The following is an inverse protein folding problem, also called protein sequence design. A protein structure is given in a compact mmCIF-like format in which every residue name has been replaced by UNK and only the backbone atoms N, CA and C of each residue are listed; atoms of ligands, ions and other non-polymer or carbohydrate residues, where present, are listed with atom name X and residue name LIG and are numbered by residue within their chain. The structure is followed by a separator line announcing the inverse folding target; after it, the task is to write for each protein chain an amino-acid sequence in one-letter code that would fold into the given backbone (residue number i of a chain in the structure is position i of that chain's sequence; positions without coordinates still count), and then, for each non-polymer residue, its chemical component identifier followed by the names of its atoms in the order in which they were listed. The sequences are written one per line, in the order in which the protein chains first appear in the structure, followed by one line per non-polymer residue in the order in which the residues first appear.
data_IF_470093225833
#
_entry.id   IF_470093225833
#
_cell.length_a   1.000
_cell.length_b   1.000
_cell.length_c   1.000
_cell.angle_alpha   90.00
_cell.angle_beta   90.00
_cell.angle_gamma   90.00
#
_symmetry.space_group_name_H-M   'P 1'
#
loop_
_entity.id
_entity.type
_entity.pdbx_description
1 polymer ?
#
# COMPACT_ATOMS: atom_id res chain seq x y z
N UNK A 1 22.15 -5.39 -5.06
CA UNK A 1 20.20 -5.66 -4.82
C UNK A 1 19.68 -4.82 -4.69
N UNK A 2 20.04 -4.23 -3.28
CA UNK A 2 19.28 -3.47 -2.63
C UNK A 2 19.09 -2.11 -3.61
N UNK A 3 20.33 -1.46 -3.87
CA UNK A 3 20.72 -0.71 -5.05
C UNK A 3 19.85 -0.67 -6.26
N UNK A 4 19.30 -1.99 -6.44
CA UNK A 4 18.69 -2.11 -7.89
C UNK A 4 17.52 -2.13 -7.22
N UNK A 5 16.64 -2.56 -6.14
CA UNK A 5 15.00 -1.63 -5.54
C UNK A 5 15.10 -0.89 -5.35
N UNK A 6 16.07 0.06 -5.28
CA UNK A 6 16.13 1.84 -5.56
C UNK A 6 16.07 2.32 -6.86
N UNK A 7 16.46 1.39 -7.68
CA UNK A 7 16.65 2.26 -9.06
C UNK A 7 15.32 1.69 -9.72
N UNK A 8 14.96 0.49 -9.60
CA UNK A 8 13.68 -0.02 -9.83
C UNK A 8 12.18 1.06 -9.37
N UNK A 9 12.20 0.99 -8.28
CA UNK A 9 10.83 1.70 -7.71
C UNK A 9 11.31 3.49 -8.30
N UNK A 10 12.34 4.08 -8.20
CA UNK A 10 12.70 5.52 -8.95
C UNK A 10 12.15 4.99 -10.61
N UNK A 11 12.75 4.10 -11.27
CA UNK A 11 12.19 4.18 -12.35
C UNK A 11 11.12 3.86 -12.88
N UNK A 12 9.85 3.63 -12.12
CA UNK A 12 8.84 3.60 -12.27
C UNK A 12 7.67 4.34 -12.49
N UNK A 13 7.35 4.65 -13.76
CA UNK A 13 6.39 5.41 -14.45
C UNK A 13 4.73 5.72 -13.50
N UNK A 14 4.71 6.10 -12.01
CA UNK A 14 4.14 6.92 -11.70
C UNK A 14 2.77 7.38 -12.50
N UNK A 15 3.45 8.94 -13.60
CA UNK A 15 2.44 9.56 -14.52
C UNK A 15 1.46 8.82 -15.40
N UNK A 16 2.29 7.51 -15.84
CA UNK A 16 1.52 6.93 -16.47
C UNK A 16 0.91 5.86 -16.01
N UNK A 17 0.90 5.42 -15.01
CA UNK A 17 0.23 4.46 -14.00
C UNK A 17 -1.20 4.31 -13.89
N UNK A 18 -2.05 3.33 -14.75
CA UNK A 18 -3.18 2.90 -13.62
C UNK A 18 -2.81 3.05 -12.26
N UNK A 19 -4.21 3.38 -11.45
CA UNK A 19 -3.86 3.56 -10.02
C UNK A 19 -5.14 3.20 -9.72
N UNK A 20 -5.06 2.10 -9.07
CA UNK A 20 -6.38 1.18 -8.29
C UNK A 20 -6.33 1.99 -6.23
N UNK A 21 -7.64 1.86 -5.60
CA UNK A 21 -7.62 2.33 -4.56
C UNK A 21 -8.36 1.53 -3.87
N UNK A 22 -7.77 0.70 -2.83
CA UNK A 22 -8.88 0.31 -1.70
C UNK A 22 -8.32 0.22 -0.32
N UNK A 23 -9.51 0.14 0.28
CA UNK A 23 -9.59 0.42 1.70
C UNK A 23 -9.21 -1.00 2.35
N UNK A 24 -8.79 -1.12 3.68
CA UNK A 24 -8.67 -2.22 4.71
C UNK A 24 -9.28 -2.19 6.01
N UNK A 25 -9.74 -3.24 6.19
CA UNK A 25 -10.10 -3.48 7.88
C UNK A 25 -9.39 -4.64 7.79
N UNK A 26 -8.58 -4.90 9.34
CA UNK A 26 -7.70 -5.69 9.96
C UNK A 26 -8.87 -6.98 10.72
N UNK A 27 -8.58 -7.65 10.76
CA UNK A 27 -9.22 -8.85 12.15
C UNK A 27 -8.23 -9.61 12.18
N UNK A 28 -8.92 -10.43 13.31
CA UNK A 28 -8.08 -11.85 13.60
C UNK A 28 -8.98 -12.72 12.55
N UNK A 29 -8.00 -13.51 12.38
CA UNK A 29 -9.25 -15.07 11.61
C UNK A 29 -9.82 -15.59 12.63
N UNK A 30 -10.86 -16.40 12.19
CA UNK A 30 -12.22 -17.09 12.96
C UNK A 30 -11.08 -18.55 13.70
N UNK A 31 -10.74 -19.01 12.84
CA UNK A 31 -9.97 -20.12 12.85
C UNK A 31 -8.73 -20.46 13.37
N UNK A 32 -7.80 -19.37 13.53
CA UNK A 32 -6.50 -19.14 14.14
C UNK A 32 -6.05 -17.18 14.30
N UNK A 33 -6.26 -17.33 15.74
CA UNK A 33 -6.60 -15.39 16.19
C UNK A 33 -4.84 -15.47 15.85
N UNK A 34 -3.46 -16.34 15.73
CA UNK A 34 -2.53 -15.91 15.04
C UNK A 34 -2.28 -15.18 13.73
N UNK A 35 -3.37 -15.28 12.80
CA UNK A 35 -2.79 -15.54 11.29
C UNK A 35 -4.26 -13.88 11.51
N UNK A 36 -3.36 -12.78 10.63
CA UNK A 36 -4.49 -11.65 10.28
C UNK A 36 -5.32 -12.01 9.45
N UNK A 37 -6.20 -11.04 9.51
CA UNK A 37 -7.76 -11.03 8.24
C UNK A 37 -7.47 -9.85 7.62
N UNK A 38 -6.87 -9.20 6.83
CA UNK A 38 -7.34 -8.18 5.92
C UNK A 38 -8.84 -8.91 5.28
N UNK A 39 -9.39 -7.66 5.42
CA UNK A 39 -11.01 -7.60 4.48
C UNK A 39 -10.54 -6.19 3.55
N UNK A 40 -10.31 -6.50 2.34
CA UNK A 40 -10.36 -5.42 0.93
C UNK A 40 -11.61 -4.91 0.82
N UNK A 41 -11.27 -3.69 0.38
CA UNK A 41 -12.99 -3.31 -0.63
C UNK A 41 -12.16 -1.60 -1.52
N UNK A 42 -12.34 -2.57 -3.21
CA UNK A 42 -11.73 -1.42 -3.38
C UNK A 42 -12.82 0.19 -3.82
N UNK A 43 -12.52 0.72 -4.22
CA UNK A 43 -13.17 2.62 -4.57
C UNK A 43 -12.80 2.97 -5.69
N UNK A 44 -14.29 3.25 -6.23
CA UNK A 44 -14.13 4.17 -7.74
C UNK A 44 -12.99 5.36 -7.28
N UNK A 45 -12.34 5.59 -7.95
CA UNK A 45 -11.41 7.02 -7.56
C UNK A 45 -11.81 8.27 -8.82
N UNK A 46 -11.67 9.28 -8.70
CA UNK A 46 -11.98 10.10 -9.90
C UNK A 46 -10.65 10.79 -10.39
N UNK A 47 -10.92 11.22 -11.58
CA UNK A 47 -9.49 11.80 -11.83
C UNK A 47 -8.75 12.14 -10.89
N UNK A 48 -9.35 13.36 -10.21
CA UNK A 48 -9.06 14.26 -9.16
C UNK A 48 -7.70 13.67 -8.05
N UNK A 49 -8.84 12.48 -7.56
CA UNK A 49 -7.89 11.27 -6.53
C UNK A 49 -6.83 11.08 -7.07
N UNK A 50 -7.06 10.43 -8.65
CA UNK A 50 -5.68 9.50 -9.41
C UNK A 50 -4.66 10.46 -9.00
N UNK A 51 -5.08 11.90 -9.94
CA UNK A 51 -3.49 12.71 -9.83
C UNK A 51 -3.02 12.86 -8.84
N UNK A 52 -3.86 13.09 -7.62
CA UNK A 52 -3.05 13.33 -6.20
C UNK A 52 -2.53 12.18 -5.85
N UNK A 53 -3.20 11.15 -5.68
CA UNK A 53 -2.06 9.29 -5.74
C UNK A 53 -1.15 9.54 -6.26
N UNK A 54 -1.29 9.86 -7.51
CA UNK A 54 0.64 10.27 -8.17
C UNK A 54 1.41 11.16 -8.12
N UNK A 55 0.73 12.36 -7.64
CA UNK A 55 1.89 13.36 -6.97
C UNK A 55 2.43 13.08 -5.85
N UNK A 56 1.16 12.18 -4.74
CA UNK A 56 1.88 11.89 -3.25
C UNK A 56 3.27 10.56 -3.31
N UNK A 57 3.26 10.18 -4.67
CA UNK A 57 3.59 8.70 -4.89
C UNK A 57 4.91 9.11 -5.26
N UNK A 58 5.34 10.20 -5.96
CA UNK A 58 6.48 10.66 -6.76
C UNK A 58 7.44 11.35 -5.48
N UNK A 59 6.44 12.36 -4.81
CA UNK A 59 7.28 13.08 -4.13
C UNK A 59 7.84 12.02 -2.72
N UNK A 60 7.13 10.74 -2.57
CA UNK A 60 7.03 10.37 -1.75
C UNK A 60 8.53 9.60 -1.96
N UNK A 61 8.60 8.59 -3.32
CA UNK A 61 9.67 7.86 -3.89
C UNK A 61 11.00 9.31 -4.21
N UNK A 62 10.42 10.25 -4.57
CA UNK A 62 11.89 11.15 -5.15
C UNK A 62 12.60 11.66 -3.36
N UNK A 63 11.84 11.23 -2.12
CA UNK A 63 12.41 11.68 -1.00
C UNK A 63 13.45 10.50 -0.71
N UNK A 64 13.04 9.21 -1.32
CA UNK A 64 14.37 8.46 -0.67
C UNK A 64 15.53 8.27 -1.18
N UNK A 65 16.22 8.70 -0.72
CA UNK A 65 18.27 8.84 -1.31
C UNK A 65 18.87 7.48 -0.90
N UNK A 66 18.44 6.84 0.07
CA UNK A 66 18.53 5.50 0.00
C UNK A 66 18.01 4.38 0.83
N UNK A 67 18.21 2.95 0.74
CA UNK A 67 17.72 2.10 0.99
C UNK A 67 18.44 1.66 1.98
N UNK A 68 18.11 0.80 3.10
CA UNK A 68 18.79 0.32 4.10
C UNK A 68 17.73 -1.32 4.24
N UNK A 69 18.48 -2.45 4.95
CA UNK A 69 18.00 -3.38 5.26
C UNK A 69 17.32 -2.94 6.69
N UNK A 70 16.14 -3.52 6.85
CA UNK A 70 15.40 -4.09 7.79
C UNK A 70 16.74 -4.68 9.29
N UNK A 71 16.94 -3.95 10.13
CA UNK A 71 17.67 -4.53 11.46
C UNK A 71 16.36 -4.23 12.50
N UNK A 72 16.85 -4.96 13.71
CA UNK A 72 15.92 -4.49 14.71
C UNK A 72 16.69 -3.26 15.49
N UNK A 73 18.07 -2.73 15.10
CA UNK A 73 18.22 -1.20 15.21
C UNK A 73 18.52 -0.12 14.54
N UNK A 74 18.26 -0.77 13.42
CA UNK A 74 17.99 0.16 12.15
C UNK A 74 17.87 1.79 12.53
N UNK A 75 17.97 2.91 12.29
CA UNK A 75 18.05 4.11 12.38
C UNK A 75 17.61 4.43 11.02
N UNK A 76 15.82 4.96 11.13
CA UNK A 76 15.53 5.14 9.88
C UNK A 76 16.33 6.96 9.81
N UNK A 77 16.88 7.50 8.90
CA UNK A 77 16.78 8.70 8.92
C UNK A 77 15.12 9.40 7.69
N UNK A 78 15.01 10.54 7.63
CA UNK A 78 14.31 11.49 6.83
C UNK A 78 14.11 10.87 5.92
N UNK A 79 15.58 10.91 5.15
CA UNK A 79 15.05 10.05 3.28
C UNK A 79 15.75 8.50 3.32
N UNK A 80 15.76 7.58 4.40
CA UNK A 80 16.12 5.98 4.18
C UNK A 80 14.98 5.57 4.44
N UNK A 81 15.05 4.67 3.58
CA UNK A 81 13.40 3.45 3.37
C UNK A 81 14.13 1.95 3.67
N UNK A 82 13.45 1.03 4.38
CA UNK A 82 13.70 0.31 4.48
C UNK A 82 13.21 -1.25 4.28
N UNK A 83 14.09 -2.12 3.45
CA UNK A 83 13.85 -3.34 3.28
C UNK A 83 13.37 -4.59 3.77
N UNK A 84 12.36 -4.74 3.46
CA UNK A 84 11.88 -5.81 4.44
C UNK A 84 11.44 -6.81 3.12
N UNK A 85 12.12 -8.31 3.12
CA UNK A 85 11.48 -9.00 1.92
C UNK A 85 10.10 -9.85 2.49
N UNK A 86 9.88 -9.93 1.54
CA UNK A 86 8.01 -10.32 1.52
C UNK A 86 7.85 -11.53 2.22
N UNK A 87 8.70 -12.24 2.18
CA UNK A 87 8.43 -13.89 3.18
C UNK A 87 8.42 -13.80 4.67
N UNK A 88 9.49 -12.27 5.19
CA UNK A 88 9.01 -12.50 6.33
C UNK A 88 7.80 -11.41 6.99
N UNK A 89 6.96 -11.09 5.82
CA UNK A 89 5.51 -10.33 6.23
C UNK A 89 4.21 -11.07 5.65
N UNK A 90 3.30 -10.51 5.93
CA UNK A 90 2.30 -10.89 5.52
C UNK A 90 1.25 -10.27 4.56
N UNK A 91 2.21 -9.63 3.86
CA UNK A 91 1.43 -8.66 2.39
C UNK A 91 1.20 -9.17 1.38
N UNK A 92 1.72 -10.97 0.97
CA UNK A 92 1.21 -11.71 0.02
C UNK A 92 -0.47 -12.02 0.23
N UNK A 93 -1.09 -11.57 1.68
CA UNK A 93 -2.92 -11.59 1.77
C UNK A 93 -2.84 -10.48 0.74
N UNK A 94 -2.53 -9.37 1.23
CA UNK A 94 -3.16 -8.14 0.90
C UNK A 94 -2.97 -8.41 -0.26
N UNK A 95 -1.78 -8.34 -0.98
CA UNK A 95 -1.64 -8.47 -2.32
C UNK A 95 -2.63 -9.34 -3.22
N UNK A 96 -2.89 -10.38 -3.06
CA UNK A 96 -4.12 -11.23 -3.68
C UNK A 96 -5.57 -10.97 -3.05
N UNK A 97 -5.35 -9.80 -2.49
CA UNK A 97 -6.68 -9.58 -2.49
C UNK A 97 -7.34 -7.91 -2.93
N UNK A 98 -6.04 -7.40 -3.54
CA UNK A 98 -5.82 -6.79 -4.55
C UNK A 98 -6.03 -7.45 -5.95
N UNK A 99 -5.80 -8.14 -6.15
CA UNK A 99 -5.65 -9.40 -7.70
C UNK A 99 -7.27 -8.80 -8.37
N UNK A 100 -8.04 -8.91 -8.18
CA UNK A 100 -9.16 -8.53 -8.83
C UNK A 100 -10.87 -7.91 -8.30
N UNK A 101 -10.55 -6.67 -9.04
CA UNK A 101 -11.80 -5.53 -8.82
C UNK A 101 -13.30 -6.12 -8.77
N UNK A 102 -13.66 -7.10 -7.71
CA UNK A 102 -15.13 -7.97 -8.05
C UNK A 102 -16.21 -6.85 -7.92
N UNK A 103 -17.14 -6.88 -8.33
CA UNK A 103 -18.23 -5.32 -8.25
C UNK A 103 -19.34 -5.82 -6.86
N UNK A 104 -18.87 -6.96 -6.14
CA UNK A 104 -19.34 -7.06 -5.02
C UNK A 104 -17.93 -6.82 -4.02
N UNK A 105 -16.83 -6.48 -4.19
CA UNK A 105 -15.91 -5.89 -3.15
C UNK A 105 -15.93 -4.33 -3.65
N UNK A 106 -17.02 -3.65 -4.06
CA UNK A 106 -17.30 -2.08 -4.59
C UNK A 106 -17.60 -1.24 -3.30
N UNK A 107 -16.62 -0.39 -2.53
CA UNK A 107 -17.37 0.75 -1.85
C UNK A 107 -18.68 1.78 -2.53
N UNK A 108 -19.64 1.08 -2.33
CA UNK A 108 -21.21 2.45 -2.93
C UNK A 108 -21.40 2.94 -1.87
N UNK A 109 -20.65 3.23 -0.68
CA UNK A 109 -21.18 5.02 0.18
C UNK A 109 -19.73 5.30 0.94
N UNK A 110 -19.55 6.56 1.33
CA UNK A 110 -18.18 6.70 1.64
C UNK A 110 -18.15 6.86 3.20
N UNK A 111 -19.41 6.37 3.62
CA UNK A 111 -19.58 5.62 5.08
C UNK A 111 -18.28 4.22 5.33
N UNK A 112 -18.90 3.79 4.15
CA UNK A 112 -17.27 2.71 4.24
C UNK A 112 -16.33 2.61 4.31
N UNK A 113 -15.47 4.20 3.98
CA UNK A 113 -14.49 4.64 3.74
C UNK A 113 -13.80 5.21 5.11
N UNK A 114 -15.06 5.35 6.71
CA UNK A 114 -14.74 5.42 7.30
C UNK A 114 -14.21 4.36 8.40
N UNK A 115 -13.52 4.26 9.98
CA UNK A 115 -13.07 3.54 10.54
C UNK A 115 -12.17 2.14 9.42
N UNK A 116 -11.46 2.17 8.76
CA UNK A 116 -10.66 1.14 7.66
C UNK A 116 -9.43 1.43 8.56
N UNK A 117 -8.46 0.29 8.86
CA UNK A 117 -7.21 0.32 9.50
C UNK A 117 -6.10 0.75 8.51
N UNK A 118 -6.09 0.62 6.94
CA UNK A 118 -5.37 0.07 6.19
C UNK A 118 -5.44 0.93 4.86
N UNK A 119 -5.36 2.17 4.22
CA UNK A 119 -5.32 2.39 2.70
C UNK A 119 -4.19 2.28 1.68
N UNK A 120 -4.52 1.29 0.55
CA UNK A 120 -3.47 1.32 -0.39
C UNK A 120 -4.02 1.57 -2.06
N UNK A 121 -3.14 2.31 -2.30
CA UNK A 121 -2.96 2.74 -3.79
C UNK A 121 -2.19 1.47 -4.67
N UNK A 122 -2.85 0.46 -5.28
CA UNK A 122 -2.21 0.36 -6.35
C UNK A 122 -1.59 1.01 -7.87
N UNK A 123 -0.45 1.10 -8.61
CA UNK A 123 -0.33 1.70 -9.36
C UNK A 123 -0.02 0.54 -10.61
N UNK A 124 -0.17 0.55 -11.63
CA UNK A 124 0.08 -0.86 -12.67
C UNK A 124 0.66 -0.04 -13.73
N UNK A 125 1.44 -0.13 -14.27
CA UNK A 125 2.40 0.33 -15.75
C UNK A 125 3.31 -0.64 -16.07
N UNK A 126 2.90 -1.15 -17.65
CA UNK A 126 3.69 -2.08 -18.28
C UNK A 126 4.02 -3.46 -17.59
N UNK A 127 3.19 -3.46 -16.50
CA UNK A 127 2.39 -5.70 -16.08
C UNK A 127 3.55 -5.04 -14.55
N UNK A 128 4.16 -3.83 -14.90
CA UNK A 128 4.79 -3.55 -13.46
C UNK A 128 3.55 -2.78 -12.38
N UNK A 129 3.98 -3.47 -11.19
CA UNK A 129 2.93 -3.20 -9.94
C UNK A 129 3.58 -2.92 -8.81
N UNK A 130 3.33 -0.80 -8.39
CA UNK A 130 3.88 -0.52 -7.05
C UNK A 130 2.64 -0.51 -6.56
N UNK A 131 2.58 -1.13 -4.91
CA UNK A 131 1.53 -0.76 -3.84
C UNK A 131 2.43 -0.22 -2.88
N UNK A 132 1.51 1.29 -2.44
CA UNK A 132 1.22 2.39 -1.29
C UNK A 132 0.63 1.82 -0.75
N UNK A 133 1.07 1.86 0.74
CA UNK A 133 0.58 1.13 1.84
C UNK A 133 0.38 2.35 2.98
N UNK A 134 -0.48 2.89 3.08
CA UNK A 134 -0.64 3.72 4.56
C UNK A 134 -1.43 3.25 5.64
N UNK A 135 -1.07 2.94 6.53
CA UNK A 135 -2.01 2.51 7.79
C UNK A 135 -2.71 3.83 8.45
N UNK A 136 -3.49 3.64 9.55
CA UNK A 136 -4.19 4.72 10.11
C UNK A 136 -3.97 4.31 11.34
N UNK A 137 -3.58 5.16 11.70
CA UNK A 137 -3.02 5.03 13.20
C UNK A 137 -4.18 5.74 13.72
N UNK A 138 -5.36 7.05 13.38
CA UNK A 138 -6.42 7.31 14.18
C UNK A 138 -7.24 6.09 14.98
N UNK A 139 -6.66 5.38 15.43
CA UNK A 139 -7.86 4.98 16.83
C UNK A 139 -8.23 5.95 17.91
N UNK A 140 -9.12 6.24 17.85
CA UNK A 140 -9.27 7.67 18.72
C UNK A 140 -9.85 6.04 20.13
N UNK A 141 -9.24 6.31 21.19
CA UNK A 141 -9.09 5.60 22.13
C UNK A 141 -10.02 7.04 22.82
N UNK A 142 -11.20 6.83 22.91
CA UNK A 142 -12.49 7.26 23.98
C UNK A 142 -12.08 6.32 25.22
#
# INVERSE_FOLDING_TARGET
MIDQALNELKGFDFESANVHFWVFKTGQNARDKKIPRYTGRWVRTGPEIVQELKRIAISEVDRISEINEYTLLAQNNECSALHIPLELTHADIIISSCADEEEKNRIKRIKELRNNDLYIAKFVHMGEIIYGVKKNTSKLVY
#
